data_IF_177314804113
#
_entry.id   IF_177314804113
#
_cell.length_a   1.000
_cell.length_b   1.000
_cell.length_c   1.000
_cell.angle_alpha   90.00
_cell.angle_beta   90.00
_cell.angle_gamma   90.00
#
_symmetry.space_group_name_H-M   'P 1'
#
loop_
_entity.id
_entity.type
_entity.pdbx_description
1 polymer ?
#
# COMPACT_ATOMS: atom_id res chain seq x y z
N UNK A 1 18.34 6.80 -13.65
CA UNK A 1 17.42 6.44 -14.93
C UNK A 1 16.14 5.75 -14.50
N UNK A 2 14.63 5.93 -14.51
CA UNK A 2 13.67 5.47 -13.63
C UNK A 2 13.66 3.92 -15.00
N UNK A 3 13.46 3.12 -14.30
CA UNK A 3 13.51 1.99 -15.60
C UNK A 3 11.84 1.80 -15.72
N UNK A 4 10.86 2.47 -15.53
CA UNK A 4 9.39 2.29 -15.79
C UNK A 4 8.94 3.29 -16.59
N UNK A 5 9.74 4.35 -16.73
CA UNK A 5 8.69 5.24 -17.83
C UNK A 5 8.56 5.36 -18.74
N UNK A 6 6.90 5.88 -18.45
CA UNK A 6 6.19 5.41 -20.02
C UNK A 6 5.24 4.21 -20.80
N UNK A 7 5.58 3.09 -19.60
CA UNK A 7 5.01 1.85 -19.31
C UNK A 7 3.61 2.00 -18.80
N UNK A 8 2.18 0.96 -19.02
CA UNK A 8 1.32 1.09 -18.28
C UNK A 8 1.69 0.06 -17.15
N UNK A 9 0.99 1.05 -16.01
CA UNK A 9 1.41 0.20 -14.70
C UNK A 9 0.20 -0.27 -13.94
N UNK A 10 -0.25 -1.72 -13.62
CA UNK A 10 -1.22 -2.13 -12.99
C UNK A 10 -1.16 -2.25 -11.19
N UNK A 11 -2.05 -1.20 -10.47
CA UNK A 11 -1.89 -1.59 -9.03
C UNK A 11 -3.00 -2.50 -9.14
N UNK A 12 -2.93 -3.31 -8.23
CA UNK A 12 -3.56 -4.65 -7.75
C UNK A 12 -3.26 -4.63 -6.16
N UNK A 13 -4.67 -4.46 -5.40
CA UNK A 13 -4.28 -4.53 -3.85
C UNK A 13 -5.08 -6.11 -3.50
N UNK A 14 -4.17 -6.51 -2.82
CA UNK A 14 -4.15 -7.62 -2.72
C UNK A 14 -3.83 -8.27 -1.29
N UNK A 15 -4.25 -9.41 -0.75
CA UNK A 15 -3.77 -10.07 0.56
C UNK A 15 -4.34 -9.38 1.96
N UNK A 16 -3.81 -9.03 2.68
CA UNK A 16 -3.95 -8.01 4.06
C UNK A 16 -4.54 -7.12 3.56
N UNK A 17 -3.89 -5.69 2.64
CA UNK A 17 -4.47 -4.94 2.07
C UNK A 17 -5.93 -4.67 1.58
N UNK A 18 -5.94 -5.97 0.54
CA UNK A 18 -7.66 -5.80 -0.07
C UNK A 18 -8.34 -6.14 1.43
N UNK A 19 -8.62 -7.07 2.30
CA UNK A 19 -9.47 -6.85 3.64
C UNK A 19 -9.75 -5.29 4.28
N UNK A 20 -8.03 -5.12 4.25
CA UNK A 20 -8.21 -3.83 4.58
C UNK A 20 -9.19 -2.12 4.46
N UNK A 21 -8.61 -2.71 2.84
CA UNK A 21 -9.24 -1.25 1.43
C UNK A 21 -10.71 -1.77 1.98
N UNK A 22 -11.30 -3.18 1.77
CA UNK A 22 -12.84 -3.45 1.48
C UNK A 22 -13.41 -2.96 2.85
N UNK A 23 -13.07 -2.97 4.09
CA UNK A 23 -13.84 -3.22 5.35
C UNK A 23 -13.53 -1.40 5.36
N UNK A 24 -12.87 -0.56 4.95
CA UNK A 24 -12.66 0.89 5.61
C UNK A 24 -13.45 1.70 4.36
N UNK A 25 -13.92 1.05 3.23
CA UNK A 25 -14.45 1.38 2.00
C UNK A 25 -16.16 1.31 2.70
N UNK A 26 -16.37 0.00 2.93
CA UNK A 26 -17.65 -0.36 3.97
C UNK A 26 -18.07 0.77 5.11
N UNK A 27 -17.03 1.18 5.61
CA UNK A 27 -17.50 1.74 6.96
C UNK A 27 -17.50 3.30 6.50
N UNK A 28 -17.27 3.74 4.99
CA UNK A 28 -17.22 5.25 4.82
C UNK A 28 -18.42 5.18 3.43
N UNK A 29 -18.82 4.23 3.23
CA UNK A 29 -20.01 4.08 2.27
C UNK A 29 -21.14 3.96 3.36
N UNK A 30 -21.15 3.37 4.81
CA UNK A 30 -22.18 3.88 5.84
C UNK A 30 -22.07 5.19 6.57
N UNK A 31 -20.82 5.57 6.42
CA UNK A 31 -21.01 7.23 7.32
C UNK A 31 -21.41 8.30 6.02
N UNK A 32 -21.48 7.58 4.73
CA UNK A 32 -21.83 8.58 3.76
C UNK A 32 -23.37 8.59 3.89
N UNK A 33 -23.88 7.32 3.61
CA UNK A 33 -25.17 7.08 3.97
C UNK A 33 -26.28 7.96 5.19
N UNK A 34 -25.18 8.13 6.12
CA UNK A 34 -25.81 8.74 7.38
C UNK A 34 -25.61 10.17 7.19
N UNK A 35 -25.16 10.80 6.57
CA UNK A 35 -24.91 12.13 5.69
C UNK A 35 -23.36 12.60 6.27
N UNK A 36 -22.56 11.72 7.04
CA UNK A 36 -21.46 12.31 7.79
C UNK A 36 -20.66 12.44 6.06
N UNK A 37 -19.96 14.22 5.98
CA UNK A 37 -19.27 14.73 5.02
C UNK A 37 -18.08 14.57 5.38
N UNK A 38 -17.59 13.85 6.23
CA UNK A 38 -16.05 14.00 6.34
C UNK A 38 -16.19 13.34 7.83
N UNK A 39 -14.45 12.27 7.82
CA UNK A 39 -14.52 11.40 9.17
C UNK A 39 -13.32 11.25 8.68
N UNK A 40 -12.32 10.47 9.98
CA UNK A 40 -11.01 10.40 9.85
C UNK A 40 -10.95 9.28 9.01
N UNK A 41 -12.11 8.12 8.64
CA UNK A 41 -11.95 6.99 7.88
C UNK A 41 -12.10 7.34 6.25
N UNK A 42 -13.09 8.45 6.09
CA UNK A 42 -13.13 9.08 4.84
C UNK A 42 -11.68 9.61 4.39
N UNK A 43 -11.10 10.46 5.47
CA UNK A 43 -9.64 11.10 4.63
C UNK A 43 -8.62 10.28 5.38
N UNK A 44 -8.74 8.72 5.60
CA UNK A 44 -8.00 7.69 5.32
C UNK A 44 -7.72 6.98 3.99
N UNK A 45 -9.39 6.89 3.49
CA UNK A 45 -9.52 6.24 2.41
C UNK A 45 -9.31 6.80 1.26
N UNK A 46 -9.51 8.01 1.09
CA UNK A 46 -9.21 9.35 0.45
C UNK A 46 -7.17 9.46 -0.04
N UNK A 47 -6.86 9.46 0.98
CA UNK A 47 -5.27 9.20 0.88
C UNK A 47 -5.08 7.93 0.39
N UNK A 48 -5.55 6.53 0.54
CA UNK A 48 -4.98 5.79 0.11
C UNK A 48 -5.61 5.44 -1.29
N UNK A 49 -6.72 5.99 -2.09
CA UNK A 49 -6.89 6.24 -2.97
C UNK A 49 -5.83 6.65 -4.22
N UNK A 50 -5.64 8.42 -3.30
CA UNK A 50 -4.26 9.64 -3.74
C UNK A 50 -3.28 8.87 -3.96
N UNK A 51 -2.88 8.06 -2.97
CA UNK A 51 -1.76 7.10 -3.28
C UNK A 51 -1.40 5.80 -3.79
N UNK A 52 -2.18 5.28 -4.20
CA UNK A 52 -2.60 4.26 -5.51
C UNK A 52 -2.63 4.78 -7.08
N UNK A 53 -2.89 6.17 -6.92
CA UNK A 53 -2.47 7.07 -8.41
C UNK A 53 -0.82 7.27 -8.41
N UNK A 54 -0.41 7.62 -7.47
CA UNK A 54 0.70 8.13 -7.64
C UNK A 54 1.79 6.87 -7.85
N UNK A 55 1.60 5.82 -7.05
CA UNK A 55 2.01 4.49 -7.81
C UNK A 55 1.46 3.98 -8.80
N UNK A 56 0.37 4.36 -9.30
CA UNK A 56 0.38 3.99 -10.78
C UNK A 56 1.35 5.03 -12.11
N UNK A 57 1.42 5.99 -11.27
CA UNK A 57 2.10 7.03 -12.25
C UNK A 57 3.91 7.14 -12.21
N UNK A 58 3.94 6.46 -10.72
CA UNK A 58 5.52 6.37 -10.68
C UNK A 58 5.61 5.04 -9.80
N UNK A 59 5.87 3.60 -10.30
CA UNK A 59 5.72 2.37 -9.42
C UNK A 59 6.94 2.69 -8.54
N UNK A 60 7.93 3.59 -8.39
CA UNK A 60 8.87 3.64 -7.34
C UNK A 60 8.56 4.90 -6.79
N UNK A 61 7.41 5.60 -6.55
CA UNK A 61 6.74 6.77 -5.79
C UNK A 61 7.36 6.56 -4.27
N UNK A 62 7.27 5.09 -3.81
CA UNK A 62 7.50 5.15 -1.86
C UNK A 62 9.49 4.74 -1.59
N UNK A 63 9.10 4.67 -0.72
CA UNK A 63 10.26 4.50 0.10
C UNK A 63 11.04 3.19 0.28
N UNK A 64 12.06 3.00 -0.16
CA UNK A 64 12.52 1.28 -0.83
C UNK A 64 13.00 0.84 0.25
N UNK A 65 12.26 -0.32 0.75
CA UNK A 65 12.40 -1.37 2.15
C UNK A 65 13.96 -1.91 1.84
N UNK A 66 15.53 -2.37 2.39
CA UNK A 66 16.45 -2.98 2.50
C UNK A 66 15.86 -4.01 2.00
N UNK A 67 16.58 -4.87 1.67
CA UNK A 67 16.04 -6.73 0.99
C UNK A 67 16.20 -7.15 2.52
N UNK A 68 17.23 -6.97 3.48
CA UNK A 68 17.72 -7.59 4.72
C UNK A 68 16.74 -7.30 5.81
N UNK A 69 15.54 -6.04 5.84
CA UNK A 69 14.32 -5.92 6.44
C UNK A 69 12.91 -6.26 5.86
N UNK A 70 12.80 -7.02 4.74
CA UNK A 70 12.05 -7.57 3.90
C UNK A 70 11.16 -8.88 4.93
N UNK A 71 10.16 -8.80 5.88
CA UNK A 71 9.73 -9.96 6.32
C UNK A 71 9.27 -11.19 5.44
N UNK A 72 9.98 -12.56 6.02
CA UNK A 72 10.06 -13.57 5.57
C UNK A 72 8.20 -14.40 4.50
N UNK A 73 7.36 -14.21 5.47
CA UNK A 73 5.86 -14.25 4.81
C UNK A 73 5.81 -13.16 3.60
N UNK A 74 6.04 -11.95 3.12
CA UNK A 74 6.17 -11.69 2.00
C UNK A 74 7.04 -12.44 1.03
N UNK A 75 8.26 -13.01 1.58
CA UNK A 75 9.07 -13.82 0.45
C UNK A 75 7.77 -14.97 0.11
N UNK A 76 7.74 -15.68 1.16
CA UNK A 76 7.07 -17.05 1.06
C UNK A 76 6.05 -16.92 0.26
N UNK A 77 4.97 -16.03 0.50
CA UNK A 77 3.63 -16.15 -0.09
C UNK A 77 3.49 -15.26 -1.49
N UNK A 78 4.36 -14.50 -1.47
CA UNK A 78 4.20 -13.28 -2.69
C UNK A 78 5.70 -13.37 -3.30
N UNK A 79 6.47 -13.86 -3.20
CA UNK A 79 8.04 -14.30 -3.93
C UNK A 79 9.08 -13.18 -4.38
N UNK A 80 8.72 -12.00 -2.90
CA UNK A 80 9.20 -10.24 -2.90
C UNK A 80 10.29 -10.58 -2.99
N UNK A 81 11.07 -10.21 -4.03
CA UNK A 81 12.32 -9.95 -3.72
C UNK A 81 12.70 -7.99 -3.78
N UNK A 82 11.77 -7.11 -3.81
CA UNK A 82 11.47 -5.95 -3.58
C UNK A 82 10.32 -5.49 -2.73
N UNK A 83 10.78 -4.29 -1.90
CA UNK A 83 9.46 -3.91 -0.84
C UNK A 83 9.43 -2.46 -1.15
N UNK A 84 8.48 -1.64 -1.27
CA UNK A 84 8.51 0.21 -1.22
C UNK A 84 7.25 0.00 0.11
N UNK A 85 7.25 1.26 0.61
CA UNK A 85 6.55 1.95 1.77
C UNK A 85 6.06 3.21 1.28
N UNK A 86 4.96 3.33 1.68
CA UNK A 86 4.62 4.64 1.55
C UNK A 86 3.73 5.22 2.68
N UNK A 87 3.98 6.48 3.31
CA UNK A 87 3.67 7.03 4.44
C UNK A 87 2.14 7.42 3.96
N UNK A 88 1.38 7.76 4.80
CA UNK A 88 -0.24 8.19 4.40
C UNK A 88 -0.95 9.06 5.81
N UNK A 89 -1.76 9.58 5.70
CA UNK A 89 -2.67 10.06 6.88
C UNK A 89 -2.82 8.91 8.20
N UNK A 90 -2.75 10.29 9.42
CA UNK A 90 -3.01 8.84 10.70
C UNK A 90 -1.66 8.30 10.79
N UNK A 91 -0.43 8.30 10.56
CA UNK A 91 0.57 7.62 11.00
C UNK A 91 0.03 5.88 9.79
N UNK A 92 -0.83 5.70 9.20
CA UNK A 92 -0.56 4.57 8.11
C UNK A 92 0.45 4.59 7.35
N UNK A 93 0.39 3.00 6.75
CA UNK A 93 1.19 2.86 6.31
C UNK A 93 0.93 1.88 4.73
N UNK A 94 1.10 2.25 3.36
CA UNK A 94 0.95 0.91 2.03
C UNK A 94 2.39 0.55 2.27
N UNK A 95 2.46 -0.68 2.13
CA UNK A 95 3.26 -1.51 2.21
C UNK A 95 3.20 -2.56 0.26
N UNK A 96 3.83 -2.21 -0.43
CA UNK A 96 3.73 -2.98 -1.80
C UNK A 96 5.37 -3.32 -2.72
N UNK A 97 5.16 -4.27 -3.40
CA UNK A 97 6.01 -4.94 -4.56
C UNK A 97 5.75 -4.46 -5.95
N UNK A 98 6.99 -3.94 -6.57
CA UNK A 98 6.66 -3.90 -7.97
C UNK A 98 6.96 -5.63 -8.49
N UNK A 99 6.26 -5.64 -9.10
CA UNK A 99 6.31 -6.83 -10.41
C UNK A 99 6.22 -6.81 -11.50
N UNK A 100 7.38 -7.15 -12.74
CA UNK A 100 6.95 -6.75 -14.03
C UNK A 100 8.43 -6.85 -14.80
N UNK A 101 8.24 -7.06 -16.39
CA UNK A 101 8.51 -7.36 -17.26
C UNK A 101 9.24 -6.03 -18.43
N UNK A 102 9.49 -6.51 -19.87
CA UNK A 102 9.75 -5.19 -20.61
C UNK A 102 8.71 -4.69 -21.10
N UNK A 103 7.50 -5.40 -20.48
CA UNK A 103 6.40 -5.40 -21.34
C UNK A 103 4.81 -4.78 -20.11
N UNK A 104 4.94 -5.35 -18.66
CA UNK A 104 3.82 -4.92 -18.23
C UNK A 104 4.82 -4.92 -16.68
N UNK A 105 4.29 -3.73 -15.99
CA UNK A 105 4.59 -3.58 -14.69
C UNK A 105 3.75 -3.65 -13.41
N UNK A 106 3.65 -4.39 -12.71
CA UNK A 106 2.47 -4.55 -11.83
C UNK A 106 2.60 -4.06 -10.61
N UNK A 107 1.87 -3.27 -9.22
CA UNK A 107 2.45 -2.65 -8.57
C UNK A 107 1.51 -3.96 -7.87
N UNK A 108 1.59 -3.94 -7.04
CA UNK A 108 0.79 -5.27 -5.46
C UNK A 108 1.16 -4.44 -4.76
N UNK A 109 0.04 -3.96 -4.18
CA UNK A 109 -0.22 -3.70 -2.83
C UNK A 109 -0.89 -4.82 -1.70
N UNK A 110 0.23 -5.06 -0.46
CA UNK A 110 0.19 -6.57 -0.07
C UNK A 110 -0.27 -5.85 1.67
N UNK A 111 0.12 -4.62 1.86
CA UNK A 111 -0.59 -4.26 3.44
C UNK A 111 -0.73 -2.93 3.39
N UNK A 112 -1.90 -2.75 4.43
CA UNK A 112 -2.44 -0.84 4.77
C UNK A 112 -2.11 -1.25 6.28
N UNK A 113 -1.64 -0.59 6.73
CA UNK A 113 -1.93 -0.65 8.50
C UNK A 113 -1.23 0.61 8.95
N UNK A 114 -1.86 0.59 10.74
CA UNK A 114 -1.31 1.44 11.38
C UNK A 114 0.18 1.16 11.59
N UNK A 115 0.86 2.51 11.90
CA UNK A 115 2.20 2.06 12.83
C UNK A 115 2.09 0.87 13.98
N UNK A 116 1.49 0.94 14.81
CA UNK A 116 2.03 -0.28 15.67
C UNK A 116 1.58 -1.50 15.36
N UNK A 117 0.56 -2.00 14.14
CA UNK A 117 0.81 -3.30 13.15
C UNK A 117 1.78 -3.24 12.16
N UNK A 118 2.26 -2.20 11.59
CA UNK A 118 3.59 -2.12 10.85
C UNK A 118 4.75 -2.48 11.83
N UNK A 119 5.27 -1.92 13.04
CA UNK A 119 6.18 -1.97 14.10
C UNK A 119 6.45 -4.02 14.17
N UNK A 120 5.23 -3.92 14.75
CA UNK A 120 4.59 -5.79 15.00
C UNK A 120 5.20 -6.52 13.26
N UNK A 121 4.60 -6.40 12.22
CA UNK A 121 5.24 -6.89 11.25
C UNK A 121 6.72 -6.81 10.71
N UNK A 122 7.36 -5.57 10.78
CA UNK A 122 9.05 -5.49 10.57
C UNK A 122 9.87 -5.67 11.69
N UNK A 123 9.22 -6.41 12.89
CA UNK A 123 9.89 -6.75 13.83
C UNK A 123 10.60 -5.50 14.61
N UNK A 124 9.95 -4.22 14.74
CA UNK A 124 10.39 -3.12 15.09
C UNK A 124 10.26 -3.05 16.79
N UNK A 125 10.93 -1.99 17.07
CA UNK A 125 10.95 -1.48 18.59
C UNK A 125 9.79 -0.58 18.95
N UNK A 126 9.19 -0.88 19.86
CA UNK A 126 7.99 0.26 19.90
C UNK A 126 8.79 1.32 19.92
N UNK A 127 8.25 2.50 19.11
CA UNK A 127 8.75 4.11 18.90
C UNK A 127 7.20 4.78 19.63
#
# INVERSE_FOLDING_TARGET
>A
MNLFHGKPVDVKVTGDARIAYEELNKIVGEEKTKGITTSPNQVLFNSIKQKIEFIRENPEYGIHIPKNLIPRDYINNYDVNNLWKVNITGAWRIIYTIKGSEVEIIALILDIFNHKDYDKKFGYKKS
#
